data_IF_065560013474
#
_entry.id   IF_065560013474
#
_cell.length_a   1.000
_cell.length_b   1.000
_cell.length_c   1.000
_cell.angle_alpha   90.00
_cell.angle_beta   90.00
_cell.angle_gamma   90.00
#
_symmetry.space_group_name_H-M   'P 1'
#
loop_
_entity.id
_entity.type
_entity.pdbx_description
1 polymer ?
#
# COMPACT_ATOMS: atom_id res chain seq x y z
N UNK A 1 -21.51 -29.61 -18.45
CA UNK A 1 -20.58 -30.42 -18.61
C UNK A 1 -19.24 -30.23 -17.79
N UNK A 2 -18.55 -31.06 -17.06
CA UNK A 2 -16.94 -31.15 -16.49
C UNK A 2 -16.94 -30.06 -16.43
N UNK A 3 -16.40 -29.70 -15.40
CA UNK A 3 -15.49 -27.77 -15.34
C UNK A 3 -14.32 -27.75 -15.64
N UNK A 4 -13.56 -26.70 -16.67
CA UNK A 4 -12.73 -27.38 -17.37
C UNK A 4 -10.96 -27.14 -16.12
N UNK A 5 -10.60 -27.90 -16.55
CA UNK A 5 -9.43 -28.27 -15.49
C UNK A 5 -8.61 -27.26 -16.14
N UNK A 6 -7.57 -26.09 -14.94
CA UNK A 6 -7.15 -25.14 -15.04
C UNK A 6 -5.29 -25.55 -15.02
N UNK A 7 -4.29 -25.07 -15.33
CA UNK A 7 -3.48 -25.50 -15.04
C UNK A 7 -2.81 -24.25 -14.45
N UNK A 8 -1.91 -23.20 -13.84
CA UNK A 8 -1.23 -22.01 -13.60
C UNK A 8 -0.55 -22.16 -11.95
N UNK A 9 -0.78 -20.98 -11.42
CA UNK A 9 -0.08 -20.88 -10.34
C UNK A 9 -0.74 -19.64 -9.48
N UNK A 10 -0.95 -19.47 -8.23
CA UNK A 10 -1.73 -18.94 -7.93
C UNK A 10 -0.33 -18.11 -6.74
N UNK A 11 -0.66 -17.14 -6.77
CA UNK A 11 0.19 -15.81 -5.96
C UNK A 11 -0.39 -15.00 -4.97
N UNK A 12 0.05 -15.58 -3.34
CA UNK A 12 -0.78 -15.25 -2.06
C UNK A 12 0.25 -13.86 -1.95
N UNK A 13 -0.11 -12.39 -1.94
CA UNK A 13 1.14 -11.34 -1.50
C UNK A 13 0.26 -10.80 -0.20
N UNK A 14 1.72 -10.75 0.18
CA UNK A 14 1.44 -10.34 2.20
C UNK A 14 2.85 -9.01 2.21
N UNK A 15 1.95 -7.72 2.10
CA UNK A 15 2.77 -6.30 2.33
C UNK A 15 2.90 -6.03 3.65
N UNK A 16 3.97 -5.87 3.96
CA UNK A 16 3.99 -5.05 5.42
C UNK A 16 4.91 -3.70 5.51
N UNK A 17 4.65 -2.69 6.44
CA UNK A 17 5.61 -1.70 7.00
C UNK A 17 6.43 -2.32 7.45
N UNK A 18 8.15 -1.92 7.23
CA UNK A 18 9.25 -2.81 8.22
C UNK A 18 9.97 -1.65 8.92
N UNK A 19 9.89 -0.12 8.35
CA UNK A 19 11.25 0.72 8.39
C UNK A 19 10.50 1.86 7.86
N UNK A 20 10.99 3.08 8.36
CA UNK A 20 10.66 4.59 7.74
C UNK A 20 11.03 4.55 6.25
N UNK A 21 12.38 3.93 5.92
CA UNK A 21 12.62 3.64 4.29
C UNK A 21 13.72 2.46 4.69
N UNK A 22 14.33 1.94 3.66
CA UNK A 22 14.95 1.16 3.22
C UNK A 22 16.38 1.82 1.70
N UNK A 23 17.83 1.88 2.37
CA UNK A 23 19.06 2.04 1.28
C UNK A 23 18.51 0.66 0.52
N UNK A 24 18.14 0.58 -0.57
CA UNK A 24 18.28 -0.59 -1.51
C UNK A 24 19.15 -1.34 -2.15
N UNK A 25 20.50 -0.02 -2.18
CA UNK A 25 21.65 -0.37 -2.60
C UNK A 25 22.49 -1.14 -1.58
N UNK A 26 22.33 -0.69 -0.21
CA UNK A 26 22.65 -1.31 1.14
C UNK A 26 22.40 -3.31 1.29
N UNK A 27 20.79 -3.10 0.98
CA UNK A 27 20.16 -4.46 1.02
C UNK A 27 20.57 -5.06 -0.23
N UNK A 28 21.03 -4.71 -1.27
CA UNK A 28 21.74 -5.75 -2.57
C UNK A 28 23.26 -5.90 -2.26
N UNK A 29 23.65 -5.27 -1.11
CA UNK A 29 25.30 -5.63 -0.91
C UNK A 29 25.02 -6.84 -0.06
N UNK A 30 24.04 -6.83 1.15
CA UNK A 30 24.47 -7.76 1.90
C UNK A 30 23.38 -9.03 1.56
N UNK A 31 22.52 -9.21 0.79
CA UNK A 31 22.05 -10.34 0.12
C UNK A 31 22.41 -11.57 -0.80
N UNK A 32 23.42 -10.62 -1.51
CA UNK A 32 24.42 -11.50 -2.48
C UNK A 32 24.22 -11.53 -3.83
N UNK A 33 22.75 -12.68 -3.51
CA UNK A 33 21.82 -13.06 -4.60
C UNK A 33 20.57 -12.03 -5.24
N UNK A 34 20.90 -11.17 -4.40
CA UNK A 34 19.36 -10.29 -4.99
C UNK A 34 19.40 -9.59 -6.25
N UNK A 35 18.39 -9.55 -6.93
CA UNK A 35 18.31 -8.81 -8.28
C UNK A 35 17.27 -7.57 -8.27
N UNK A 36 17.30 -6.75 -8.93
CA UNK A 36 16.57 -5.50 -9.65
C UNK A 36 15.73 -5.82 -10.26
N UNK A 37 14.38 -5.64 -10.04
CA UNK A 37 12.88 -5.74 -10.68
C UNK A 37 13.38 -4.99 -12.45
N UNK A 38 13.44 -6.37 -13.36
CA UNK A 38 13.16 -5.60 -14.76
C UNK A 38 11.85 -5.84 -15.05
N UNK A 39 11.44 -4.97 -15.41
CA UNK A 39 9.71 -5.22 -16.29
C UNK A 39 9.84 -5.12 -17.66
N UNK A 40 10.08 -6.36 -18.15
CA UNK A 40 9.83 -6.94 -19.96
C UNK A 40 8.50 -6.10 -20.58
N UNK A 41 9.24 -5.18 -20.95
CA UNK A 41 8.49 -4.01 -21.78
C UNK A 41 7.50 -4.44 -23.41
N UNK A 42 6.83 -5.15 -23.51
CA UNK A 42 5.86 -5.41 -24.69
C UNK A 42 5.73 -4.63 -25.41
N UNK A 43 6.44 -3.59 -24.99
CA UNK A 43 6.26 -2.21 -26.37
C UNK A 43 7.31 -1.85 -26.23
N UNK A 44 8.79 -2.01 -25.48
CA UNK A 44 10.18 -2.07 -25.69
C UNK A 44 10.50 -0.42 -25.61
N UNK A 45 9.99 0.04 -24.73
CA UNK A 45 10.32 1.19 -24.19
C UNK A 45 11.32 1.48 -22.81
N UNK A 46 12.36 2.43 -22.38
CA UNK A 46 12.93 1.78 -21.22
C UNK A 46 12.41 2.78 -20.41
N UNK A 47 12.59 1.83 -19.17
CA UNK A 47 12.45 2.70 -17.96
C UNK A 47 12.85 3.89 -17.62
N UNK A 48 11.89 5.30 -17.57
CA UNK A 48 12.60 6.56 -16.84
C UNK A 48 13.64 6.58 -15.70
N UNK A 49 14.53 7.38 -15.45
CA UNK A 49 15.44 7.35 -14.61
C UNK A 49 14.73 8.15 -13.43
N UNK A 50 14.60 7.85 -12.11
CA UNK A 50 14.15 8.27 -10.97
C UNK A 50 13.48 7.79 -10.07
N UNK A 51 13.04 6.23 -10.35
CA UNK A 51 12.30 5.32 -9.80
C UNK A 51 13.04 4.14 -9.08
N UNK A 52 13.33 3.80 -7.59
CA UNK A 52 13.78 2.87 -7.58
C UNK A 52 13.70 1.73 -7.61
N UNK A 53 13.73 0.67 -8.50
CA UNK A 53 13.16 -0.46 -8.85
C UNK A 53 13.22 -1.56 -7.75
N UNK A 54 11.85 -2.30 -6.94
CA UNK A 54 12.69 -2.78 -6.02
C UNK A 54 13.45 -4.22 -5.99
N UNK A 55 14.19 -4.37 -4.89
CA UNK A 55 15.38 -5.42 -4.84
C UNK A 55 14.44 -6.65 -4.54
N UNK A 56 14.20 -7.78 -5.36
CA UNK A 56 14.16 -8.94 -5.48
C UNK A 56 14.64 -10.32 -4.85
N UNK A 57 14.66 -10.97 -4.57
CA UNK A 57 15.13 -12.58 -3.95
C UNK A 57 14.13 -13.80 -3.25
N UNK A 58 14.17 -14.76 -3.35
CA UNK A 58 13.96 -15.92 -3.15
C UNK A 58 14.42 -15.64 -1.35
N UNK A 59 13.35 -16.50 -0.65
CA UNK A 59 13.88 -16.53 0.91
C UNK A 59 13.23 -17.87 1.31
N UNK A 60 14.08 -19.01 2.35
CA UNK A 60 13.43 -19.67 2.30
C UNK A 60 12.48 -20.20 3.55
N UNK A 61 11.17 -20.18 3.75
CA UNK A 61 9.71 -20.08 4.20
C UNK A 61 10.13 -21.13 5.85
N UNK A 62 9.43 -20.88 6.51
CA UNK A 62 9.76 -21.64 7.81
C UNK A 62 8.38 -22.95 7.18
N UNK A 63 9.13 -24.13 7.39
CA UNK A 63 7.94 -25.10 7.11
C UNK A 63 6.88 -25.09 7.91
N UNK A 64 5.93 -25.57 7.58
CA UNK A 64 4.57 -25.63 8.31
C UNK A 64 4.43 -27.30 8.33
N UNK A 65 4.29 -27.94 9.17
CA UNK A 65 4.00 -28.77 8.77
C UNK A 65 2.47 -29.44 9.22
N UNK A 66 1.65 -28.52 9.57
CA UNK A 66 0.41 -28.80 9.39
C UNK A 66 -0.50 -27.94 8.29
N UNK A 67 0.14 -27.31 7.73
CA UNK A 67 -0.68 -26.34 6.52
C UNK A 67 -1.47 -27.32 5.94
N UNK A 68 -2.69 -26.92 5.27
CA UNK A 68 -3.56 -27.86 4.18
C UNK A 68 -3.32 -27.60 2.85
N UNK A 69 -2.68 -26.22 2.74
CA UNK A 69 -2.17 -25.24 1.62
C UNK A 69 -0.53 -25.79 1.23
N UNK A 70 -0.96 -26.40 -0.05
CA UNK A 70 0.87 -26.78 -0.56
C UNK A 70 1.54 -25.56 -1.08
N UNK A 71 2.34 -24.95 -0.50
CA UNK A 71 2.78 -23.67 -0.80
C UNK A 71 4.08 -24.29 -1.29
N UNK A 72 5.14 -23.67 -1.88
CA UNK A 72 6.35 -24.04 -2.33
C UNK A 72 7.61 -23.66 -1.25
N UNK A 73 8.13 -24.01 -0.94
CA UNK A 73 9.32 -23.88 -0.05
C UNK A 73 9.80 -22.45 0.25
N UNK A 74 10.28 -21.86 -1.08
CA UNK A 74 10.93 -20.51 -1.32
C UNK A 74 9.57 -19.46 -1.52
N UNK A 75 9.97 -18.36 -0.86
CA UNK A 75 9.04 -17.14 -1.11
C UNK A 75 10.13 -16.23 -1.66
N UNK A 76 8.95 -15.07 -2.76
CA UNK A 76 10.04 -13.89 -3.37
C UNK A 76 9.62 -13.53 -2.27
N UNK A 77 10.30 -12.26 -2.24
CA UNK A 77 10.65 -11.31 -1.36
C UNK A 77 11.06 -9.97 -2.17
N UNK A 78 10.14 -8.55 -2.23
CA UNK A 78 10.34 -7.31 -2.29
C UNK A 78 10.56 -6.45 -1.59
N UNK A 79 11.36 -5.80 -2.13
CA UNK A 79 12.13 -4.39 -0.77
C UNK A 79 11.67 -3.39 -1.56
N UNK A 80 10.89 -2.17 -1.00
CA UNK A 80 10.67 -0.85 -1.72
C UNK A 80 11.54 0.10 -0.42
N UNK A 81 11.85 1.27 -1.19
CA UNK A 81 12.91 2.20 -0.73
C UNK A 81 12.22 2.79 0.60
N UNK A 82 10.82 2.82 -0.04
CA UNK A 82 10.22 3.05 1.34
C UNK A 82 9.57 2.57 2.82
N UNK A 83 10.52 1.53 2.95
CA UNK A 83 9.99 0.67 4.09
C UNK A 83 9.59 -0.58 3.82
N UNK A 84 8.53 -0.83 2.95
CA UNK A 84 7.57 -1.83 2.56
C UNK A 84 8.52 -3.02 1.95
N UNK A 85 7.49 -3.93 2.81
CA UNK A 85 8.36 -5.47 2.15
C UNK A 85 7.38 -6.22 1.86
N UNK A 86 6.97 -6.28 0.44
CA UNK A 86 6.14 -7.78 -0.13
C UNK A 86 6.43 -9.08 -0.09
N UNK A 87 5.55 -10.12 0.61
CA UNK A 87 5.78 -11.32 0.32
C UNK A 87 5.16 -12.16 -0.29
N UNK A 88 5.82 -12.75 -1.24
CA UNK A 88 4.98 -13.80 -2.46
C UNK A 88 4.87 -15.00 -2.11
N UNK A 89 3.83 -16.03 -1.80
CA UNK A 89 3.66 -17.08 -1.60
C UNK A 89 3.14 -17.74 -3.16
N UNK A 90 3.82 -18.60 -3.23
CA UNK A 90 3.12 -19.77 -4.47
C UNK A 90 2.92 -20.72 -4.40
N UNK A 91 1.59 -21.10 -4.82
CA UNK A 91 0.66 -22.41 -4.75
C UNK A 91 0.70 -23.07 -6.38
N UNK A 92 1.14 -24.15 -6.64
CA UNK A 92 0.60 -24.81 -8.06
C UNK A 92 -0.65 -25.40 -8.32
N UNK A 93 -1.53 -24.85 -9.28
CA UNK A 93 -2.98 -24.65 -9.81
C UNK A 93 -2.77 -26.19 -10.58
N UNK A 94 -3.24 -27.15 -10.55
CA UNK A 94 -4.26 -28.08 -11.06
C UNK A 94 -5.42 -28.74 -11.06
N UNK A 95 -6.33 -27.52 -11.27
CA UNK A 95 -7.88 -27.35 -10.42
C UNK A 95 -8.84 -27.76 -11.04
N UNK A 96 -9.87 -28.41 -11.19
CA UNK A 96 -11.06 -27.21 -11.95
C UNK A 96 -11.26 -26.23 -11.63
N UNK A 97 -12.08 -25.47 -12.30
CA UNK A 97 -12.73 -24.06 -12.15
C UNK A 97 -13.24 -24.05 -10.71
N UNK A 98 -13.61 -24.93 -10.50
CA UNK A 98 -15.36 -24.97 -9.96
C UNK A 98 -14.15 -24.82 -7.90
N UNK A 99 -13.12 -25.76 -8.14
CA UNK A 99 -11.97 -26.06 -6.84
C UNK A 99 -11.30 -24.53 -6.55
N UNK A 100 -11.10 -23.67 -7.68
CA UNK A 100 -10.60 -22.44 -7.55
C UNK A 100 -11.51 -21.39 -6.35
N UNK A 101 -12.77 -21.86 -6.42
CA UNK A 101 -13.76 -20.85 -5.42
C UNK A 101 -13.01 -21.54 -3.97
N UNK A 102 -13.09 -22.41 -4.54
CA UNK A 102 -12.57 -23.40 -2.60
C UNK A 102 -11.22 -22.65 -2.29
N UNK A 103 -10.89 -22.59 -3.05
CA UNK A 103 -8.94 -21.95 -3.10
C UNK A 103 -9.43 -20.77 -2.50
N UNK A 104 -9.37 -19.76 -3.42
CA UNK A 104 -9.98 -18.46 -2.74
C UNK A 104 -10.51 -18.58 -1.49
N UNK A 105 -11.80 -19.08 -1.19
CA UNK A 105 -11.97 -19.48 0.06
C UNK A 105 -11.11 -19.27 0.89
N UNK A 106 -10.52 -20.48 0.80
CA UNK A 106 -9.45 -20.69 2.00
C UNK A 106 -8.34 -19.56 1.79
N UNK A 107 -7.70 -18.98 1.06
CA UNK A 107 -7.03 -17.95 1.25
C UNK A 107 -7.54 -16.72 1.66
N UNK A 108 -8.91 -16.57 1.76
CA UNK A 108 -9.50 -14.92 2.31
C UNK A 108 -9.14 -15.38 3.84
N UNK A 109 -8.31 -14.11 3.96
CA UNK A 109 -8.07 -13.81 5.80
C UNK A 109 -7.39 -15.00 6.24
N UNK A 110 -6.57 -15.58 5.73
CA UNK A 110 -6.03 -16.60 6.04
C UNK A 110 -5.10 -16.32 7.31
N UNK A 111 -5.35 -16.85 8.13
CA UNK A 111 -4.29 -16.14 9.59
C UNK A 111 -2.94 -17.19 9.72
N UNK A 112 -2.67 -18.43 9.45
CA UNK A 112 -1.68 -19.10 9.22
C UNK A 112 -0.74 -18.17 8.50
N UNK A 113 -1.00 -18.02 6.88
CA UNK A 113 0.10 -17.14 5.81
C UNK A 113 0.12 -16.16 6.39
N UNK A 114 -0.66 -15.20 6.84
CA UNK A 114 -0.19 -14.28 7.31
C UNK A 114 0.69 -13.61 8.82
N UNK A 115 0.89 -15.02 9.77
CA UNK A 115 1.42 -15.24 10.55
C UNK A 115 2.72 -15.90 10.22
N UNK A 116 2.95 -16.75 9.28
CA UNK A 116 3.76 -17.32 8.65
C UNK A 116 4.69 -16.45 7.89
N UNK A 117 3.73 -14.95 6.80
CA UNK A 117 4.81 -13.58 6.25
C UNK A 117 4.85 -12.53 7.46
N UNK A 118 4.49 -13.01 8.54
CA UNK A 118 4.83 -11.61 9.86
C UNK A 118 6.66 -12.11 10.19
N UNK A 119 6.55 -13.45 10.37
CA UNK A 119 7.78 -14.16 10.96
C UNK A 119 8.58 -13.79 9.80
N UNK A 120 8.30 -14.29 8.27
CA UNK A 120 9.67 -13.91 7.27
C UNK A 120 9.81 -12.96 7.41
N UNK A 121 8.83 -11.43 7.36
CA UNK A 121 9.07 -10.33 7.41
C UNK A 121 10.71 -9.77 8.62
N UNK A 122 10.13 -10.48 9.73
CA UNK A 122 11.11 -9.73 11.33
C UNK A 122 12.20 -10.44 10.76
N UNK A 123 12.20 -11.75 9.94
CA UNK A 123 13.79 -12.37 9.63
C UNK A 123 14.30 -11.58 8.88
N UNK A 124 14.02 -11.52 7.60
CA UNK A 124 14.59 -10.20 6.10
C UNK A 124 14.64 -8.52 6.95
N UNK A 125 14.40 -8.47 8.17
CA UNK A 125 14.15 -6.83 8.87
C UNK A 125 15.52 -7.02 9.74
N UNK A 126 15.99 -8.35 10.42
CA UNK A 126 16.90 -8.43 11.72
C UNK A 126 18.09 -8.24 10.46
N UNK A 127 18.07 -9.59 9.33
CA UNK A 127 19.29 -9.22 8.23
C UNK A 127 19.48 -8.57 7.72
N UNK A 128 18.56 -7.45 7.47
CA UNK A 128 18.78 -6.05 6.40
C UNK A 128 18.80 -4.75 7.86
N UNK A 129 18.76 -5.22 9.01
CA UNK A 129 18.97 -3.92 10.65
C UNK A 129 19.82 -2.88 10.12
N UNK A 130 21.09 -2.90 8.87
CA UNK A 130 22.05 -1.83 8.80
C UNK A 130 21.33 -0.81 7.68
N UNK A 131 20.67 -1.57 6.27
CA UNK A 131 20.31 -0.86 5.41
C UNK A 131 19.16 -0.51 6.02
N UNK A 132 17.92 -0.89 7.06
CA UNK A 132 16.74 0.12 7.58
C UNK A 132 16.86 1.42 8.24
N UNK A 133 16.20 2.00 7.69
CA UNK A 133 16.03 3.47 8.95
C UNK A 133 15.00 3.10 9.73
N UNK A 134 14.80 3.01 10.97
CA UNK A 134 14.20 3.09 11.93
C UNK A 134 13.23 1.69 11.93
N UNK A 135 13.85 0.50 12.03
CA UNK A 135 13.70 -0.96 11.54
C UNK A 135 12.49 -1.21 12.67
N UNK A 136 11.28 -1.42 12.11
CA UNK A 136 10.14 -2.19 13.17
C UNK A 136 8.60 -2.40 12.11
N UNK A 137 8.46 -3.36 12.85
CA UNK A 137 7.38 -4.19 11.54
C UNK A 137 5.59 -3.67 12.15
N UNK A 138 5.05 -2.76 11.25
CA UNK A 138 4.14 -2.02 11.66
C UNK A 138 2.43 -3.61 11.82
N UNK A 139 1.71 -3.14 12.64
CA UNK A 139 0.72 -3.73 13.14
C UNK A 139 0.03 -4.14 11.68
N UNK A 140 -0.27 -3.06 10.19
CA UNK A 140 -0.94 -3.45 9.61
C UNK A 140 -0.58 -4.56 8.44
N UNK A 141 -0.82 -5.04 7.77
CA UNK A 141 -0.70 -5.57 6.43
C UNK A 141 -1.75 -5.66 5.72
N UNK A 142 -1.54 -5.91 4.26
CA UNK A 142 -2.61 -5.85 2.77
C UNK A 142 -2.18 -7.28 2.49
N UNK A 143 -3.17 -7.65 2.38
CA UNK A 143 -2.64 -9.05 1.73
C UNK A 143 -4.06 -9.16 -0.20
N UNK A 144 -3.44 -9.76 -0.98
CA UNK A 144 -3.89 -9.94 -1.91
C UNK A 144 -3.42 -10.87 -2.78
N UNK A 145 -4.44 -11.80 -3.92
CA UNK A 145 -4.39 -13.04 -4.23
C UNK A 145 -4.54 -13.09 -5.81
N UNK A 146 -3.54 -13.00 -6.78
CA UNK A 146 -3.11 -13.35 -7.97
C UNK A 146 -3.40 -15.17 -8.59
N UNK A 147 -4.55 -15.68 -9.59
CA UNK A 147 -4.45 -16.28 -9.89
C UNK A 147 -4.17 -16.17 -11.63
N UNK A 148 -2.56 -16.96 -11.77
CA UNK A 148 -1.84 -16.61 -12.83
C UNK A 148 -2.46 -17.93 -13.76
N UNK A 149 -3.14 -17.58 -14.50
CA UNK A 149 -3.95 -19.21 -15.32
C UNK A 149 -3.20 -19.46 -17.12
N UNK A 150 -2.62 -20.50 -17.29
CA UNK A 150 -2.72 -20.56 -18.35
C UNK A 150 -3.77 -21.46 -19.31
N UNK A 151 -3.83 -20.33 -20.39
CA UNK A 151 -5.02 -20.10 -21.86
C UNK A 151 -5.71 -21.46 -21.80
N UNK A 152 -6.91 -21.60 -20.81
CA UNK A 152 -7.36 -22.97 -20.81
C UNK A 152 -7.95 -23.28 -22.51
N UNK A 153 -8.35 -22.32 -23.55
CA UNK A 153 -8.84 -22.27 -25.04
C UNK A 153 -8.10 -21.08 -25.83
N UNK A 154 -8.06 -20.71 -27.09
CA UNK A 154 -8.01 -20.50 -27.62
C UNK A 154 -8.38 -18.95 -27.37
N UNK A 155 -9.70 -18.99 -27.47
CA UNK A 155 -10.83 -17.74 -27.39
C UNK A 155 -10.65 -17.65 -25.82
N UNK A 156 -10.11 -17.06 -24.99
CA UNK A 156 -9.97 -16.47 -23.58
C UNK A 156 -11.47 -15.71 -23.18
N UNK A 157 -12.14 -14.51 -23.81
CA UNK A 157 -13.12 -13.77 -23.66
C UNK A 157 -14.02 -14.50 -23.98
N UNK A 158 -14.38 -15.79 -24.82
CA UNK A 158 -15.64 -16.52 -24.80
C UNK A 158 -15.71 -17.27 -23.52
N UNK A 159 -14.84 -18.31 -23.21
CA UNK A 159 -14.83 -18.72 -22.32
C UNK A 159 -14.39 -17.93 -20.95
N UNK A 160 -14.35 -16.79 -20.40
CA UNK A 160 -14.55 -16.06 -19.54
C UNK A 160 -16.00 -15.60 -19.38
N UNK A 161 -16.65 -15.22 -20.66
CA UNK A 161 -18.22 -15.23 -20.99
C UNK A 161 -18.85 -16.42 -20.08
N UNK A 162 -18.74 -17.08 -20.34
CA UNK A 162 -19.42 -18.84 -20.56
C UNK A 162 -18.89 -19.19 -18.48
N UNK A 163 -18.14 -18.38 -18.06
CA UNK A 163 -17.88 -19.13 -16.95
C UNK A 163 -17.55 -17.77 -15.59
N UNK A 164 -18.31 -16.77 -16.17
CA UNK A 164 -18.24 -15.13 -15.32
C UNK A 164 -19.02 -15.35 -14.13
N UNK A 165 -20.02 -16.26 -13.82
CA UNK A 165 -20.44 -16.78 -12.38
C UNK A 165 -19.43 -17.39 -11.63
N UNK A 166 -18.88 -17.97 -11.99
CA UNK A 166 -17.56 -18.75 -11.23
C UNK A 166 -16.52 -18.00 -10.79
N UNK A 167 -16.00 -17.40 -11.77
CA UNK A 167 -14.54 -16.27 -12.25
C UNK A 167 -15.08 -14.81 -10.96
N UNK A 168 -16.13 -14.54 -10.93
CA UNK A 168 -16.87 -13.61 -10.25
C UNK A 168 -16.60 -14.14 -8.54
N UNK A 169 -17.56 -15.23 -8.43
CA UNK A 169 -17.05 -15.89 -7.07
C UNK A 169 -15.55 -16.41 -6.51
N UNK A 170 -14.66 -16.54 -7.42
CA UNK A 170 -13.09 -17.02 -7.31
C UNK A 170 -12.72 -15.07 -6.92
N UNK A 171 -12.75 -14.26 -7.57
CA UNK A 171 -12.30 -12.87 -7.08
C UNK A 171 -12.83 -12.48 -5.60
N UNK A 172 -14.23 -12.94 -5.63
CA UNK A 172 -14.90 -12.44 -4.26
C UNK A 172 -14.75 -13.51 -3.30
N UNK A 173 -14.14 -14.50 -3.58
CA UNK A 173 -13.70 -15.44 -2.07
C UNK A 173 -15.02 -16.36 -1.74
N UNK A 174 -16.11 -15.99 -2.79
CA UNK A 174 -17.69 -16.37 -2.00
C UNK A 174 -18.08 -17.85 -2.52
N UNK A 175 -18.61 -18.73 -1.77
CA UNK A 175 -18.50 -20.33 -2.13
C UNK A 175 -20.25 -19.94 -2.78
N UNK A 176 -20.94 -19.38 -2.01
CA UNK A 176 -22.34 -19.02 -3.21
C UNK A 176 -22.74 -18.54 -3.79
N UNK A 177 -23.86 -18.75 -4.88
CA UNK A 177 -24.10 -18.03 -5.86
C UNK A 177 -24.19 -16.75 -6.31
N UNK A 178 -23.29 -15.76 -6.94
CA UNK A 178 -23.23 -14.18 -6.46
C UNK A 178 -24.93 -13.69 -7.66
N UNK A 179 -25.52 -12.85 -7.05
CA UNK A 179 -26.23 -11.97 -8.13
C UNK A 179 -25.75 -11.58 -8.83
N UNK A 180 -26.91 -11.64 -10.34
CA UNK A 180 -26.39 -10.95 -11.88
C UNK A 180 -25.89 -9.28 -11.48
N UNK A 181 -26.22 -8.88 -10.37
CA UNK A 181 -25.29 -7.37 -10.17
C UNK A 181 -24.19 -7.24 -9.89
N UNK A 182 -23.95 -8.66 -8.87
CA UNK A 182 -22.50 -8.74 -8.27
C UNK A 182 -21.36 -9.43 -8.83
N UNK A 183 -22.21 -10.08 -10.07
CA UNK A 183 -21.13 -10.81 -11.13
C UNK A 183 -20.76 -9.76 -12.35
N UNK A 184 -21.66 -8.84 -12.74
CA UNK A 184 -21.66 -7.89 -13.77
C UNK A 184 -20.45 -6.61 -12.94
N UNK A 185 -20.09 -6.66 -11.72
CA UNK A 185 -19.55 -5.54 -11.07
C UNK A 185 -18.21 -6.29 -10.77
N UNK A 186 -18.18 -7.42 -10.34
CA UNK A 186 -16.76 -7.86 -10.13
C UNK A 186 -16.00 -8.13 -11.15
N UNK A 187 -16.98 -8.50 -12.69
CA UNK A 187 -16.58 -8.74 -14.00
C UNK A 187 -16.39 -6.98 -15.08
N UNK A 188 -16.38 -6.12 -14.41
CA UNK A 188 -16.87 -4.79 -14.95
C UNK A 188 -15.28 -4.20 -15.69
N UNK A 189 -14.68 -4.64 -15.78
CA UNK A 189 -13.43 -4.04 -16.32
C UNK A 189 -12.61 -5.25 -16.60
N UNK A 190 -12.79 -5.79 -17.97
CA UNK A 190 -11.92 -6.83 -18.18
C UNK A 190 -10.78 -6.38 -18.90
N UNK A 191 -9.39 -6.64 -18.79
CA UNK A 191 -8.88 -5.69 -19.95
C UNK A 191 -7.64 -7.01 -20.14
N UNK A 192 -7.41 -7.12 -21.88
CA UNK A 192 -6.88 -7.60 -22.77
C UNK A 192 -6.06 -6.88 -23.75
N UNK A 193 -4.60 -7.42 -23.97
CA UNK A 193 -3.95 -6.80 -25.20
C UNK A 193 -4.43 -7.66 -26.35
N UNK A 194 -4.11 -9.34 -26.24
CA UNK A 194 -4.31 -9.98 -27.71
C UNK A 194 -5.68 -10.93 -26.89
N UNK A 195 -6.33 -12.13 -28.04
CA UNK A 195 -7.35 -12.95 -28.20
C UNK A 195 -6.66 -14.31 -26.48
N UNK A 196 -5.72 -14.32 -26.37
CA UNK A 196 -5.73 -15.26 -25.57
C UNK A 196 -5.10 -14.82 -24.09
N UNK A 197 -5.04 -13.31 -23.89
CA UNK A 197 -5.04 -13.17 -22.52
C UNK A 197 -6.14 -12.33 -22.23
N UNK A 198 -6.59 -12.08 -20.53
CA UNK A 198 -7.06 -11.53 -20.15
C UNK A 198 -7.09 -11.41 -18.76
N UNK A 199 -6.62 -9.88 -17.97
CA UNK A 199 -6.70 -9.37 -16.90
C UNK A 199 -8.37 -9.18 -16.20
N UNK A 200 -8.39 -10.24 -15.16
CA UNK A 200 -9.40 -9.76 -14.37
C UNK A 200 -8.77 -9.03 -12.86
N UNK A 201 -9.35 -7.74 -12.42
CA UNK A 201 -9.07 -7.24 -11.39
C UNK A 201 -10.44 -7.30 -10.51
N UNK A 202 -10.23 -7.31 -8.94
CA UNK A 202 -11.45 -7.09 -7.98
C UNK A 202 -10.40 -6.72 -6.88
N UNK A 203 -10.94 -6.10 -5.86
CA UNK A 203 -10.75 -6.03 -4.56
C UNK A 203 -9.43 -7.15 -3.32
N UNK A 204 -10.10 -7.99 -4.10
CA UNK A 204 -9.85 -9.38 -3.05
C UNK A 204 -8.65 -9.96 -3.64
N UNK A 205 -8.67 -9.93 -5.35
CA UNK A 205 -8.00 -10.27 -6.16
C UNK A 205 -7.95 -10.38 -7.35
N UNK A 206 -6.99 -11.10 -8.70
CA UNK A 206 -6.91 -10.60 -9.99
C UNK A 206 -6.84 -12.40 -10.07
N UNK A 207 -7.38 -12.10 -11.75
CA UNK A 207 -7.28 -13.25 -12.41
C UNK A 207 -6.81 -12.94 -13.37
N UNK A 208 -5.33 -13.60 -14.18
CA UNK A 208 -4.12 -13.17 -14.60
C UNK A 208 -4.47 -14.62 -16.07
N UNK A 209 -5.08 -14.57 -17.00
CA UNK A 209 -4.56 -15.19 -17.93
C UNK A 209 -3.81 -14.86 -19.00
N UNK A 210 -2.83 -15.60 -19.53
CA UNK A 210 -1.80 -15.88 -20.10
C UNK A 210 -0.18 -16.48 -19.85
N UNK A 211 0.38 -16.45 -20.62
CA UNK A 211 1.82 -17.04 -20.94
C UNK A 211 3.02 -16.47 -20.40
N UNK A 212 2.83 -14.76 -20.72
CA UNK A 212 3.50 -14.19 -19.61
C UNK A 212 3.03 -13.01 -19.10
N UNK A 213 2.44 -13.24 -17.67
CA UNK A 213 1.99 -12.63 -16.75
C UNK A 213 3.18 -11.61 -15.80
N UNK A 214 3.48 -11.77 -15.81
CA UNK A 214 4.93 -11.09 -15.10
C UNK A 214 4.75 -9.80 -14.48
N UNK A 215 4.71 -9.04 -16.02
CA UNK A 215 4.55 -7.78 -15.69
C UNK A 215 3.20 -7.27 -15.09
N UNK A 216 1.97 -7.75 -15.26
CA UNK A 216 0.88 -8.03 -14.73
C UNK A 216 0.94 -8.16 -13.12
N UNK A 217 1.47 -9.15 -12.45
CA UNK A 217 1.83 -9.83 -11.42
C UNK A 217 2.44 -8.62 -10.59
N UNK A 218 3.43 -8.00 -10.73
CA UNK A 218 3.76 -7.03 -10.42
C UNK A 218 3.66 -5.53 -10.44
N UNK A 219 2.70 -5.44 -11.53
CA UNK A 219 1.78 -3.83 -11.12
C UNK A 219 0.96 -3.86 -9.98
N UNK A 220 0.01 -5.34 -9.88
CA UNK A 220 -0.80 -5.66 -9.12
C UNK A 220 -0.01 -5.59 -7.63
N UNK A 221 1.30 -6.32 -7.61
CA UNK A 221 1.87 -5.93 -6.27
C UNK A 221 2.14 -4.64 -5.87
N UNK A 222 2.65 -4.20 -7.09
CA UNK A 222 2.99 -2.24 -6.60
C UNK A 222 1.81 -1.81 -6.33
N UNK A 223 0.43 -1.98 -6.89
CA UNK A 223 -0.84 -1.65 -6.37
C UNK A 223 -0.98 -1.58 -4.98
N UNK A 224 -1.01 -2.94 -4.47
CA UNK A 224 -0.83 -4.12 -3.47
C UNK A 224 -0.30 -2.62 -1.94
N UNK A 225 1.39 -2.47 -2.73
CA UNK A 225 2.41 -1.61 -1.20
C UNK A 225 1.63 -0.43 -1.49
N UNK A 226 1.02 0.50 -2.37
CA UNK A 226 1.10 1.45 -2.44
C UNK A 226 -0.56 1.19 -1.72
N UNK A 227 -1.47 0.59 -1.95
CA UNK A 227 -2.61 0.69 -1.18
C UNK A 227 -1.89 0.51 0.65
N UNK A 228 -1.30 -0.11 1.06
CA UNK A 228 -0.29 0.00 2.14
C UNK A 228 -0.01 1.43 2.58
N UNK A 229 0.66 1.94 1.62
CA UNK A 229 0.92 3.14 2.11
C UNK A 229 0.29 3.87 2.49
N UNK A 230 -1.24 4.32 1.32
CA UNK A 230 -2.31 5.37 1.48
C UNK A 230 -3.02 4.93 2.94
N UNK A 231 -3.18 3.58 3.14
CA UNK A 231 -3.73 3.03 4.96
C UNK A 231 -3.11 3.50 6.21
N UNK A 232 -1.69 3.70 6.17
CA UNK A 232 -0.34 3.64 6.93
C UNK A 232 0.06 5.60 7.01
N UNK A 233 -0.67 6.24 6.27
CA UNK A 233 -0.57 7.48 5.97
C UNK A 233 -1.94 8.08 6.48
N UNK A 234 -2.86 7.31 6.42
CA UNK A 234 -4.36 7.42 7.29
C UNK A 234 -4.24 7.34 8.71
N UNK A 235 -3.86 6.24 9.28
CA UNK A 235 -3.60 6.03 10.15
C UNK A 235 -2.51 7.35 11.25
N UNK A 236 -1.46 7.44 10.54
CA UNK A 236 -0.39 8.50 10.99
C UNK A 236 -1.16 9.60 10.94
N UNK A 237 -2.37 10.42 10.02
CA UNK A 237 -2.86 11.15 10.03
C UNK A 237 -4.04 11.53 11.45
N UNK A 238 -4.51 10.31 11.70
CA UNK A 238 -5.65 10.37 12.80
C UNK A 238 -4.81 10.39 13.47
N UNK A 239 -3.49 9.84 14.34
CA UNK A 239 -2.81 9.98 15.30
C UNK A 239 -2.36 11.49 15.37
N UNK A 240 -1.72 11.98 14.29
CA UNK A 240 -1.12 13.36 14.60
C UNK A 240 -3.01 14.46 14.62
N UNK A 241 -4.08 13.92 14.18
CA UNK A 241 -5.43 14.78 14.22
C UNK A 241 -5.70 14.59 15.82
N UNK A 242 -5.64 13.89 16.25
CA UNK A 242 -6.19 13.68 18.09
C UNK A 242 -5.19 14.43 18.57
N UNK A 243 -3.59 14.17 18.30
CA UNK A 243 -2.53 15.05 19.36
C UNK A 243 -3.12 16.60 19.10
N UNK A 244 -3.31 17.30 17.86
CA UNK A 244 -3.81 18.56 17.64
C UNK A 244 -4.37 19.22 18.30
N UNK A 245 -5.58 18.10 18.59
CA UNK A 245 -7.00 18.78 19.60
C UNK A 245 -6.53 18.19 20.76
N UNK A 246 -5.70 17.62 21.46
CA UNK A 246 -4.64 17.46 22.56
C UNK A 246 -4.51 18.42 22.84
N UNK A 247 -3.73 19.39 22.22
CA UNK A 247 -2.92 20.77 22.47
C UNK A 247 -3.84 21.59 22.65
N UNK A 248 -4.68 21.70 21.62
CA UNK A 248 -6.14 22.88 21.96
C UNK A 248 -6.80 22.88 23.31
N UNK A 249 -6.56 21.97 23.66
CA UNK A 249 -8.00 21.53 24.72
C UNK A 249 -7.28 21.67 26.12
N UNK A 250 -5.67 21.58 25.97
CA UNK A 250 -4.86 21.22 27.17
C UNK A 250 -5.04 22.71 27.96
N UNK A 251 -5.10 22.62 29.58
CA UNK A 251 -5.47 23.83 30.18
C UNK A 251 -3.60 24.91 30.43
N UNK A 252 -4.43 26.15 30.02
CA UNK A 252 -3.46 27.12 29.73
C UNK A 252 -2.79 27.62 30.68
N UNK A 253 -2.26 26.63 31.47
CA UNK A 253 -1.31 27.26 32.37
C UNK A 253 0.25 27.10 32.57
N UNK A 254 0.71 26.33 31.55
CA UNK A 254 2.35 26.33 31.95
C UNK A 254 3.07 26.94 31.03
N UNK A 255 4.30 27.80 30.98
CA UNK A 255 5.05 28.31 30.09
C UNK A 255 6.00 27.32 29.18
N UNK A 256 5.59 26.01 29.60
CA UNK A 256 6.55 25.15 28.92
C UNK A 256 5.87 24.73 27.19
N UNK A 257 4.27 24.62 27.26
CA UNK A 257 3.54 24.51 25.83
C UNK A 257 3.78 25.65 24.86
N UNK A 258 4.60 26.49 25.00
CA UNK A 258 4.89 27.47 24.16
C UNK A 258 6.24 27.13 23.81
N UNK A 259 6.81 26.37 24.13
CA UNK A 259 8.32 25.65 23.35
C UNK A 259 7.48 24.54 22.51
N UNK A 260 6.72 23.52 22.85
CA UNK A 260 6.38 22.61 21.97
C UNK A 260 5.09 22.93 21.12
N UNK A 261 4.74 23.74 20.87
CA UNK A 261 3.90 24.68 20.18
C UNK A 261 4.91 24.88 18.79
N UNK A 262 6.06 26.04 19.10
CA UNK A 262 7.27 25.90 18.25
C UNK A 262 8.07 24.72 17.08
N UNK A 263 7.96 23.78 18.12
CA UNK A 263 8.62 22.48 17.95
C UNK A 263 7.42 21.72 16.98
N UNK A 264 6.26 22.02 17.23
CA UNK A 264 5.45 20.97 16.49
C UNK A 264 5.29 22.12 15.13
N UNK A 265 5.39 23.42 15.35
CA UNK A 265 5.32 24.23 14.19
C UNK A 265 6.17 23.81 12.91
N UNK A 266 7.31 23.62 13.17
CA UNK A 266 8.70 23.11 12.89
C UNK A 266 8.61 21.75 12.18
N UNK A 267 8.01 21.27 12.86
CA UNK A 267 7.71 19.65 12.11
C UNK A 267 6.38 19.59 11.37
N UNK A 268 5.86 20.84 11.28
CA UNK A 268 4.39 20.89 10.02
C UNK A 268 5.09 21.22 9.01
N UNK A 269 6.44 21.79 8.43
CA UNK A 269 6.55 22.04 7.38
C UNK A 269 7.62 21.14 6.48
N UNK A 270 8.09 20.06 7.49
CA UNK A 270 8.67 18.72 7.00
C UNK A 270 7.53 17.98 6.70
N UNK A 271 5.88 17.88 7.04
CA UNK A 271 4.89 17.03 6.73
C UNK A 271 4.38 17.93 5.10
N UNK A 272 4.55 19.33 4.94
CA UNK A 272 4.34 19.86 3.74
C UNK A 272 4.88 19.11 2.34
N UNK A 273 5.79 17.89 2.91
CA UNK A 273 7.04 17.10 1.76
C UNK A 273 5.69 16.25 1.53
N UNK A 274 4.80 15.53 2.32
CA UNK A 274 4.02 14.54 2.38
C UNK A 274 2.61 14.83 1.10
N UNK A 275 2.33 16.09 0.76
CA UNK A 275 1.64 16.42 -0.38
C UNK A 275 1.72 16.00 -1.44
N UNK A 276 3.21 15.69 -1.63
CA UNK A 276 3.27 15.13 -2.75
C UNK A 276 3.42 13.47 -3.21
N UNK A 277 3.09 12.55 -2.59
CA UNK A 277 3.15 11.09 -2.13
C UNK A 277 2.02 11.03 -2.48
N UNK A 278 0.73 11.21 -2.92
CA UNK A 278 -0.49 11.00 -3.04
C UNK A 278 -0.68 11.00 -5.07
N UNK A 279 -0.10 11.91 -5.63
CA UNK A 279 0.20 12.42 -6.90
C UNK A 279 1.30 11.08 -7.44
N UNK A 280 2.06 10.90 -6.86
CA UNK A 280 3.40 10.04 -6.86
C UNK A 280 2.92 8.61 -7.84
N UNK A 281 1.89 8.12 -7.29
CA UNK A 281 1.82 6.78 -7.34
C UNK A 281 1.29 6.33 -9.37
N UNK A 282 0.57 7.59 -9.53
CA UNK A 282 -0.15 7.41 -11.07
C UNK A 282 1.18 7.90 -11.91
N UNK A 283 1.70 8.63 -11.48
CA UNK A 283 2.71 9.15 -12.95
C UNK A 283 4.48 8.25 -12.37
N UNK A 284 4.16 7.78 -11.18
CA UNK A 284 5.97 6.58 -11.10
C UNK A 284 5.32 5.25 -11.62
N UNK A 285 4.02 4.49 -11.62
CA UNK A 285 3.79 3.48 -12.11
C UNK A 285 3.60 3.43 -13.97
N UNK A 286 3.07 4.51 -14.43
CA UNK A 286 3.29 4.84 -16.18
C UNK A 286 4.39 4.80 -16.41
N UNK A 287 5.62 5.46 -15.32
CA UNK A 287 6.87 5.55 -15.86
C UNK A 287 7.85 4.13 -15.55
N UNK A 288 7.53 3.42 -14.83
CA UNK A 288 7.38 1.91 -14.34
C UNK A 288 7.42 1.21 -15.73
N UNK A 289 5.73 1.49 -15.96
CA UNK A 289 5.27 0.23 -17.17
C UNK A 289 5.38 0.26 -18.41
N UNK A 290 5.77 1.74 -18.92
CA UNK A 290 6.04 2.01 -20.57
C UNK A 290 5.13 1.33 -21.38
N UNK A 291 4.00 0.75 -20.82
CA UNK A 291 3.04 0.32 -21.84
C UNK A 291 1.41 0.87 -21.69
N UNK A 292 0.77 1.69 -22.43
CA UNK A 292 -1.00 1.95 -22.69
C UNK A 292 -1.57 0.73 -21.77
N UNK A 293 -1.41 -0.89 -22.10
CA UNK A 293 -1.87 -2.04 -21.87
C UNK A 293 -1.95 -2.23 -20.08
N UNK A 294 -0.48 -1.89 -19.54
CA UNK A 294 -0.39 -1.86 -18.54
C UNK A 294 -0.93 -0.89 -17.35
N UNK A 295 -0.82 0.46 -18.14
CA UNK A 295 -1.51 2.08 -17.76
C UNK A 295 -2.77 1.81 -17.57
N UNK A 296 -3.60 0.51 -18.18
CA UNK A 296 -5.00 0.66 -18.41
C UNK A 296 -5.40 -0.45 -16.77
N UNK A 297 -4.34 -1.45 -17.13
CA UNK A 297 -4.20 -2.31 -16.14
C UNK A 297 -4.44 -2.01 -14.33
N UNK A 298 -3.49 -0.78 -14.21
CA UNK A 298 -3.33 -0.08 -13.35
C UNK A 298 -4.48 0.84 -12.87
N UNK A 299 -5.02 1.57 -13.65
CA UNK A 299 -5.79 1.91 -13.74
C UNK A 299 -7.43 1.33 -12.92
N UNK A 300 -7.55 0.17 -13.48
CA UNK A 300 -8.54 -0.85 -12.90
C UNK A 300 -8.14 -1.29 -11.42
N UNK A 301 -6.73 -1.53 -11.10
CA UNK A 301 -6.63 -1.67 -9.99
C UNK A 301 -6.97 -0.63 -9.26
N UNK A 302 -6.21 0.43 -9.11
CA UNK A 302 -6.62 1.92 -8.20
C UNK A 302 -7.80 2.12 -8.07
N UNK A 303 -8.78 1.95 -8.93
CA UNK A 303 -10.22 2.33 -9.08
C UNK A 303 -10.81 1.33 -8.19
N UNK A 304 -10.31 -0.40 -8.21
CA UNK A 304 -10.76 -1.22 -7.14
C UNK A 304 -10.45 -1.01 -6.17
N UNK A 305 -9.31 -0.67 -5.77
CA UNK A 305 -8.40 0.01 -4.44
C UNK A 305 -8.90 1.21 -3.54
N UNK A 306 -9.88 1.89 -4.36
CA UNK A 306 -10.44 3.18 -4.54
C UNK A 306 -9.72 4.00 -3.11
N UNK A 307 -8.58 4.32 -4.80
CA UNK A 307 -7.64 5.34 -4.15
C UNK A 307 -8.18 6.57 -4.07
N UNK A 308 -8.82 6.92 -4.82
CA UNK A 308 -9.43 8.09 -5.03
C UNK A 308 -10.34 8.63 -3.83
N UNK A 309 -10.92 7.50 -3.06
CA UNK A 309 -11.36 7.68 -1.90
C UNK A 309 -10.45 8.04 -0.96
N UNK A 310 -9.36 7.04 -0.86
CA UNK A 310 -8.10 7.51 -0.11
C UNK A 310 -7.10 8.91 0.27
N UNK A 311 -7.09 9.30 -1.33
CA UNK A 311 -6.91 10.80 -1.67
C UNK A 311 -7.64 11.75 -0.99
N UNK A 312 -8.92 11.53 -1.25
CA UNK A 312 -9.79 12.27 -1.11
C UNK A 312 -10.16 12.26 0.85
N UNK A 313 -9.85 11.33 1.58
CA UNK A 313 -9.99 11.28 2.84
C UNK A 313 -8.74 11.62 3.67
N UNK A 314 -7.89 11.45 2.89
CA UNK A 314 -6.05 12.20 3.66
C UNK A 314 -6.08 13.86 3.32
N UNK A 315 -6.65 14.12 2.02
CA UNK A 315 -6.55 15.08 1.75
C UNK A 315 -7.88 16.17 3.12
N UNK A 316 -8.70 15.99 3.17
CA UNK A 316 -9.67 16.11 4.10
C UNK A 316 -8.77 16.50 5.58
N UNK A 317 -8.40 15.52 5.85
CA UNK A 317 -7.62 15.11 7.26
C UNK A 317 -5.74 15.87 6.82
N UNK A 318 -6.01 16.18 6.35
CA UNK A 318 -4.80 17.29 6.31
C UNK A 318 -5.02 18.40 6.18
N UNK A 319 -6.41 18.70 5.51
CA UNK A 319 -6.97 20.11 5.47
C UNK A 319 -7.48 20.62 7.19
N UNK A 320 -7.91 19.85 7.78
CA UNK A 320 -8.34 19.82 9.21
C UNK A 320 -6.72 20.03 10.14
N UNK A 321 -5.93 19.63 9.82
CA UNK A 321 -4.63 19.56 10.84
C UNK A 321 -4.13 20.91 10.33
N UNK A 322 -4.06 21.37 9.28
CA UNK A 322 -3.63 22.75 9.29
C UNK A 322 -4.33 23.89 9.58
N UNK A 323 -6.02 23.90 9.56
CA UNK A 323 -6.76 24.28 10.55
C UNK A 323 -6.37 24.52 11.82
N UNK A 324 -6.64 23.81 12.74
CA UNK A 324 -6.42 23.34 13.91
C UNK A 324 -4.78 23.96 14.45
N UNK A 325 -3.51 23.87 13.22
CA UNK A 325 -2.30 24.63 13.97
C UNK A 325 -2.37 25.91 13.51
N UNK A 326 -3.22 26.28 12.45
CA UNK A 326 -3.47 27.67 12.26
C UNK A 326 -4.00 28.28 13.26
N UNK A 327 -5.53 27.85 13.88
CA UNK A 327 -5.62 28.53 14.71
C UNK A 327 -4.91 28.52 16.09
N UNK A 328 -4.00 27.95 16.30
CA UNK A 328 -2.79 27.42 17.22
C UNK A 328 -2.10 28.71 16.94
N UNK A 329 -1.67 29.07 16.26
CA UNK A 329 -0.76 30.09 15.55
C UNK A 329 -1.35 31.00 15.54
N UNK A 330 -2.40 31.46 15.27
CA UNK A 330 -3.39 32.90 15.30
C UNK A 330 -3.56 33.27 16.99
N UNK A 331 -4.12 32.46 17.60
CA UNK A 331 -3.67 32.11 19.31
C UNK A 331 -2.75 32.67 20.04
N UNK A 332 -1.53 32.23 19.70
CA UNK A 332 -0.18 32.52 20.01
C UNK A 332 0.47 33.68 19.85
N UNK A 333 0.01 34.48 18.25
CA UNK A 333 -0.01 35.91 17.85
C UNK A 333 -0.62 36.54 18.42
N UNK A 334 -2.21 36.27 18.86
CA UNK A 334 -3.32 37.46 19.61
C UNK A 334 -2.75 37.64 21.11
N UNK A 335 -2.63 36.40 21.78
CA UNK A 335 -1.71 36.87 23.09
C UNK A 335 0.12 37.53 23.21
N UNK A 336 0.83 37.23 21.90
CA UNK A 336 2.11 38.32 22.03
C UNK A 336 1.58 39.37 21.68
N UNK A 337 0.80 39.96 20.86
CA UNK A 337 0.23 41.48 21.30
C UNK A 337 -0.76 41.22 22.93
N UNK A 338 -1.19 40.88 23.38
CA UNK A 338 -2.21 41.29 24.42
C UNK A 338 -0.67 41.46 25.59
N UNK A 339 0.15 40.54 25.55
CA UNK A 339 1.58 40.61 26.75
C UNK A 339 1.97 42.08 26.48
N UNK A 340 2.39 42.14 24.98
CA UNK A 340 3.06 43.77 24.19
C UNK A 340 1.94 44.76 24.93
N UNK A 341 0.95 44.48 25.23
CA UNK A 341 0.01 45.53 25.32
C UNK A 341 0.42 45.61 26.76
N UNK A 342 0.17 44.61 27.56
CA UNK A 342 0.44 44.72 29.26
C UNK A 342 1.67 45.32 29.21
N UNK A 343 2.63 44.68 28.95
CA UNK A 343 4.27 45.13 29.17
C UNK A 343 4.02 46.64 29.00
N UNK A 344 3.47 47.30 28.12
CA UNK A 344 3.82 49.03 27.70
C UNK A 344 2.59 49.39 28.78
N UNK A 345 1.20 48.82 29.34
CA UNK A 345 0.40 49.55 30.10
C UNK A 345 1.27 49.48 31.68
N UNK A 346 2.48 48.46 32.04
CA UNK A 346 3.21 48.27 32.91
C UNK A 346 4.04 49.71 33.14
N UNK A 347 4.99 49.14 31.64
CA UNK A 347 5.70 50.40 31.85
C UNK A 347 5.79 51.61 32.41
N UNK A 348 4.21 52.35 31.55
CA UNK A 348 3.42 53.79 31.54
C UNK A 348 3.18 53.85 33.26
N UNK A 349 2.60 52.57 33.57
CA UNK A 349 1.98 53.02 35.37
C UNK A 349 3.85 53.35 36.28
N UNK A 350 4.73 52.15 35.91
CA UNK A 350 5.83 52.60 36.69
C UNK A 350 6.51 53.81 36.26
N UNK A 351 6.18 54.89 35.30
CA UNK A 351 6.82 55.99 35.00
C UNK A 351 6.16 56.89 35.61
N UNK A 352 4.85 56.61 35.95
CA UNK A 352 3.93 57.47 36.60
C UNK A 352 4.43 57.52 38.27
N UNK A 353 4.63 56.21 38.71
CA UNK A 353 4.69 56.44 40.43
C UNK A 353 6.52 56.92 40.22
N UNK A 354 7.37 56.64 39.43
CA UNK A 354 8.21 57.10 39.50
C UNK A 354 8.56 59.17 39.30
N UNK A 355 7.91 59.36 38.69
CA UNK A 355 7.50 60.74 38.37
C UNK A 355 6.59 61.13 39.63
N UNK A 356 6.16 60.58 40.56
CA UNK A 356 5.12 61.44 41.92
C UNK A 356 5.90 61.09 43.10
N UNK A 357 7.18 60.29 42.83
CA UNK A 357 7.72 59.71 44.06
C UNK A 357 9.37 60.39 44.17
#
# INVERSE_FOLDING_TARGET
MSPPRLSGLCRVLYCFDVARTIDLVRAESVLGTARRTNFHHKGGFPAEAGVAAPVRFSWKAPSSAASELQTAEDVEIALYDFGAVAITWTLAIDHALDDLVELSGALYANTELTERSRVVALDVVRELHEACDQPGLHRLVEDYVVFELEPPVSDVEAWSLEHRGTLAQVLRAEAERLSEQEVRDALDTPISYGVRDLALVDWLGAILVGHETDDERLLLELATVELLELRLLDDRLDEETEAAYRLLTAPRTTLGAWTSLRRELERIGRTEADDALLHQGIDNALKLFGDDYLARLYRAASRRFHFDDWDSAIARKLGTLHSIYGSLADQAAHRRSEILEWIIIVLIAVDIVIYFV
#
